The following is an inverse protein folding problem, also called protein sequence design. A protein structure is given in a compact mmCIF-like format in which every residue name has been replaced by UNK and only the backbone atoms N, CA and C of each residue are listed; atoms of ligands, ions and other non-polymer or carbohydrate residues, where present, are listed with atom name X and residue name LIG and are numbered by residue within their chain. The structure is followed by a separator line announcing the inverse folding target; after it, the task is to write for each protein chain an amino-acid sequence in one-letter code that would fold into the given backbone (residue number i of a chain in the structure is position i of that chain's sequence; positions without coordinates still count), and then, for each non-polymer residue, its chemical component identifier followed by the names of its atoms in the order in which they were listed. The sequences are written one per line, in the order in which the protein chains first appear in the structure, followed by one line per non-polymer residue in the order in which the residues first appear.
data_IF_561447343335
#
_entry.id   IF_561447343335
#
_cell.length_a   1.000
_cell.length_b   1.000
_cell.length_c   1.000
_cell.angle_alpha   90.00
_cell.angle_beta   90.00
_cell.angle_gamma   90.00
#
_symmetry.space_group_name_H-M   'P 1'
#
loop_
_entity.id
_entity.type
_entity.pdbx_description
1 polymer ?
#
# COMPACT_ATOMS: atom_id res chain seq x y z
N UNK A 1 -21.02 -4.10 -2.40
CA UNK A 1 -19.85 -3.24 -1.55
C UNK A 1 -18.91 -2.31 -2.25
N UNK A 2 -18.82 -1.13 -1.98
CA UNK A 2 -17.79 -0.08 -2.45
C UNK A 2 -16.76 -0.01 -1.61
N UNK A 3 -15.70 -0.04 -2.08
CA UNK A 3 -14.38 0.01 -1.30
C UNK A 3 -13.16 0.94 -1.65
N UNK A 4 -13.35 2.04 -1.32
CA UNK A 4 -12.49 3.75 -1.48
C UNK A 4 -11.60 3.26 -0.65
N UNK A 5 -10.09 3.35 -1.42
CA UNK A 5 -8.55 3.32 -0.84
C UNK A 5 -7.95 4.46 -1.60
N UNK A 6 -8.01 5.82 -0.37
CA UNK A 6 -6.76 7.05 -0.49
C UNK A 6 -5.16 7.11 -0.72
N UNK A 7 -5.05 7.00 -2.26
CA UNK A 7 -3.73 6.92 -2.64
C UNK A 7 -3.07 8.35 -2.30
N UNK A 8 -3.91 9.12 -1.88
CA UNK A 8 -3.35 10.59 -1.83
C UNK A 8 -2.19 10.61 -0.42
N UNK A 9 -1.42 10.20 -0.62
CA UNK A 9 -0.32 10.52 0.47
C UNK A 9 1.47 10.69 -0.05
N UNK A 10 2.06 11.40 0.21
CA UNK A 10 3.20 11.56 0.05
C UNK A 10 4.59 10.75 0.46
N UNK A 11 4.27 10.08 0.98
CA UNK A 11 4.84 8.66 1.44
C UNK A 11 6.21 9.37 2.02
N UNK A 12 6.19 10.94 2.74
CA UNK A 12 7.17 11.07 3.02
C UNK A 12 8.01 11.05 3.81
N UNK A 13 7.43 9.72 5.04
CA UNK A 13 8.23 8.61 6.14
C UNK A 13 8.73 7.66 5.12
N UNK A 14 8.75 7.20 4.44
CA UNK A 14 8.95 5.84 3.26
C UNK A 14 9.96 6.34 2.86
N UNK A 15 10.07 7.94 1.73
CA UNK A 15 10.82 8.21 1.07
C UNK A 15 12.11 8.83 1.81
N UNK A 16 12.00 9.02 3.27
CA UNK A 16 12.97 9.62 4.13
C UNK A 16 13.71 7.96 4.86
N UNK A 17 13.19 7.10 4.58
CA UNK A 17 13.64 5.53 5.39
C UNK A 17 14.68 5.39 3.71
N UNK A 18 14.04 5.94 2.64
CA UNK A 18 15.52 5.07 1.30
C UNK A 18 14.28 4.45 0.62
N UNK A 19 12.70 4.13 0.23
CA UNK A 19 11.65 3.49 -0.43
C UNK A 19 11.83 4.44 -1.64
N UNK A 20 12.71 4.05 -2.77
CA UNK A 20 12.20 4.47 -4.41
C UNK A 20 11.11 4.29 -4.11
N UNK A 21 10.44 3.07 -4.02
CA UNK A 21 8.95 2.72 -4.87
C UNK A 21 7.72 3.40 -4.11
N UNK A 22 6.71 4.12 -4.91
CA UNK A 22 5.42 4.46 -3.86
C UNK A 22 4.88 3.93 -2.55
N UNK A 23 4.34 4.70 -1.89
CA UNK A 23 4.21 3.60 -0.37
C UNK A 23 3.65 2.53 -1.03
N UNK A 24 2.29 2.63 -1.82
CA UNK A 24 1.63 1.46 -1.86
C UNK A 24 2.05 0.25 -2.93
N UNK A 25 3.06 0.42 -3.47
CA UNK A 25 3.71 -0.18 -4.38
C UNK A 25 4.96 -1.16 -3.42
N UNK A 26 5.52 -0.48 -2.24
CA UNK A 26 6.66 -1.12 -1.35
C UNK A 26 6.22 -2.44 -1.14
N UNK A 27 7.38 -3.43 -1.62
CA UNK A 27 6.99 -4.60 -1.31
C UNK A 27 6.90 -5.25 0.27
N UNK A 28 5.77 -5.88 0.51
CA UNK A 28 5.45 -6.44 1.63
C UNK A 28 5.54 -7.77 1.63
N UNK A 29 6.41 -8.78 2.30
CA UNK A 29 6.42 -10.37 2.40
C UNK A 29 6.43 -10.67 0.96
N UNK A 30 6.92 -9.51 -0.02
CA UNK A 30 7.14 -10.35 -1.28
C UNK A 30 6.20 -9.96 -2.40
N UNK A 31 5.45 -9.44 -1.92
CA UNK A 31 3.53 -8.70 -2.75
C UNK A 31 3.87 -7.44 -3.02
N UNK A 32 2.80 -6.72 -3.39
CA UNK A 32 2.84 -4.69 -2.93
C UNK A 32 2.11 -4.71 -2.35
N UNK A 33 2.73 -3.64 -1.18
CA UNK A 33 1.62 -3.20 -0.04
C UNK A 33 -0.18 -3.32 -0.43
N UNK A 34 -0.39 -2.89 -1.45
CA UNK A 34 -2.01 -2.67 -2.03
C UNK A 34 -2.52 -3.92 -1.66
N UNK A 35 -1.74 -5.26 -2.24
CA UNK A 35 -2.79 -6.63 -2.29
C UNK A 35 -2.74 -7.39 -1.30
N UNK A 36 -1.85 -6.56 -0.06
CA UNK A 36 -2.16 -7.32 1.54
C UNK A 36 -3.55 -6.30 1.95
N UNK A 37 -3.72 -5.21 1.68
CA UNK A 37 -4.43 -4.33 2.20
C UNK A 37 -5.96 -5.38 1.54
N UNK A 38 -6.22 -4.93 -0.13
CA UNK A 38 -7.16 -5.78 -0.87
C UNK A 38 -7.73 -7.19 0.44
N UNK A 39 -6.70 -8.00 -0.34
CA UNK A 39 -7.27 -9.52 0.24
C UNK A 39 -7.57 -9.30 2.02
N UNK A 40 -7.34 -8.27 2.82
CA UNK A 40 -7.98 -8.04 3.92
C UNK A 40 -8.70 -7.59 4.33
N UNK A 41 -9.40 -6.79 3.06
CA UNK A 41 -10.72 -6.25 2.70
C UNK A 41 -11.46 -6.88 2.36
N UNK A 42 -11.45 -8.27 1.29
CA UNK A 42 -12.43 -8.81 0.99
C UNK A 42 -13.38 -9.60 1.95
N UNK A 43 -14.53 -9.63 1.94
CA UNK A 43 -15.59 -10.45 2.96
C UNK A 43 -15.33 -11.82 2.28
N UNK A 44 -15.64 -12.83 3.15
CA UNK A 44 -16.19 -14.00 2.70
C UNK A 44 -17.52 -14.58 2.04
#
# INVERSE_FOLDING_TARGET
MQIIVPMAGAGSRFAVAGYTDPKPLIPVHGVPMIKVVIDNLTPD
#
